data_IF_460378156622
#
_entry.id   IF_460378156622
#
_cell.length_a   1.000
_cell.length_b   1.000
_cell.length_c   1.000
_cell.angle_alpha   90.00
_cell.angle_beta   90.00
_cell.angle_gamma   90.00
#
_symmetry.space_group_name_H-M   'P 1'
#
loop_
_entity.id
_entity.type
_entity.pdbx_description
1 polymer ?
#
# COMPACT_ATOMS: atom_id res chain seq x y z
N UNK A 1 -26.92 -8.35 26.08
CA UNK A 1 -26.31 -7.10 27.02
C UNK A 1 -24.58 -7.82 27.43
N UNK A 2 -24.06 -7.79 26.15
CA UNK A 2 -22.80 -6.81 26.60
C UNK A 2 -21.84 -7.64 27.13
N UNK A 3 -20.58 -7.22 27.10
CA UNK A 3 -19.71 -6.65 26.14
C UNK A 3 -18.77 -7.77 25.92
N UNK A 4 -17.86 -7.27 24.14
CA UNK A 4 -16.36 -6.67 24.40
C UNK A 4 -15.05 -7.19 24.63
N UNK A 5 -14.26 -7.22 24.11
CA UNK A 5 -12.98 -6.37 23.39
C UNK A 5 -12.08 -6.78 24.65
N UNK A 6 -10.80 -6.81 23.19
CA UNK A 6 -9.70 -7.22 24.01
C UNK A 6 -9.24 -8.34 24.13
N UNK A 7 -7.99 -8.04 22.98
CA UNK A 7 -6.53 -8.51 23.56
C UNK A 7 -5.27 -8.69 22.27
N UNK A 8 -4.22 -7.61 23.08
CA UNK A 8 -3.25 -7.16 22.12
C UNK A 8 -2.11 -7.95 22.51
N UNK A 9 -1.54 -7.45 22.24
CA UNK A 9 0.10 -7.88 21.93
C UNK A 9 0.85 -7.39 20.70
N UNK A 10 2.01 -6.72 21.11
CA UNK A 10 3.21 -6.71 21.79
C UNK A 10 4.23 -7.25 20.93
N UNK A 11 5.84 -7.09 20.99
CA UNK A 11 6.78 -7.48 20.95
C UNK A 11 6.99 -6.72 19.25
N UNK A 12 8.37 -6.25 19.08
CA UNK A 12 9.58 -6.21 19.23
C UNK A 12 10.75 -6.55 18.52
N UNK A 13 11.61 -5.83 18.43
CA UNK A 13 12.89 -6.09 17.46
C UNK A 13 13.09 -7.03 17.02
N UNK A 14 14.22 -7.12 16.01
CA UNK A 14 15.32 -6.79 15.60
C UNK A 14 15.80 -7.33 14.20
N UNK A 15 16.58 -6.53 13.55
CA UNK A 15 17.72 -6.66 12.76
C UNK A 15 17.71 -7.94 12.58
N UNK A 16 18.31 -8.39 10.96
CA UNK A 16 19.00 -9.58 10.56
C UNK A 16 18.96 -9.43 8.85
N UNK A 17 20.21 -9.13 8.26
CA UNK A 17 20.16 -9.07 6.81
C UNK A 17 21.44 -9.88 6.46
N UNK A 18 21.33 -10.78 5.46
CA UNK A 18 22.77 -11.10 4.97
C UNK A 18 21.48 -12.48 3.64
N UNK A 19 22.18 -12.31 2.77
CA UNK A 19 23.01 -11.75 1.15
C UNK A 19 23.44 -13.63 1.38
N UNK A 20 23.69 -13.72 -0.27
CA UNK A 20 22.81 -13.28 -1.40
C UNK A 20 23.04 -14.45 -2.52
N UNK A 21 22.29 -14.76 -3.82
CA UNK A 21 23.36 -14.91 -5.16
C UNK A 21 21.70 -15.04 -6.14
N UNK A 22 21.69 -13.91 -6.96
CA UNK A 22 21.75 -14.40 -8.18
C UNK A 22 21.43 -15.02 -9.53
N UNK A 23 21.06 -14.76 -10.54
CA UNK A 23 21.19 -13.25 -11.18
C UNK A 23 20.47 -13.07 -12.02
N UNK A 24 18.86 -12.67 -12.43
CA UNK A 24 18.23 -12.42 -14.05
C UNK A 24 17.66 -10.94 -13.72
N UNK A 25 17.63 -9.77 -14.66
CA UNK A 25 17.74 -8.77 -14.23
C UNK A 25 16.30 -8.37 -14.89
N UNK A 26 15.45 -7.70 -13.83
CA UNK A 26 14.64 -6.85 -13.59
C UNK A 26 15.05 -6.26 -12.70
N UNK A 27 16.43 -5.72 -12.33
CA UNK A 27 16.57 -5.02 -11.38
C UNK A 27 17.60 -3.56 -11.59
N UNK A 28 16.94 -2.97 -13.00
CA UNK A 28 17.68 -1.89 -12.80
C UNK A 28 17.40 -0.73 -12.94
N UNK A 29 16.24 -0.61 -12.61
CA UNK A 29 15.35 0.92 -12.36
C UNK A 29 15.32 1.18 -10.97
N UNK A 30 14.61 0.05 -10.14
CA UNK A 30 14.19 0.07 -8.79
C UNK A 30 15.60 0.07 -7.81
N UNK A 31 17.28 -0.09 -8.31
CA UNK A 31 17.94 -0.17 -7.71
C UNK A 31 18.25 1.32 -7.75
N UNK A 32 18.09 2.14 -7.92
CA UNK A 32 18.89 3.56 -8.01
C UNK A 32 18.51 4.55 -6.88
N UNK A 33 17.28 4.18 -6.64
CA UNK A 33 16.63 5.39 -5.37
C UNK A 33 16.24 4.32 -3.88
N UNK A 34 17.21 3.50 -4.05
CA UNK A 34 17.60 2.65 -2.06
C UNK A 34 19.06 3.08 -2.25
N UNK A 35 19.85 3.98 -2.16
CA UNK A 35 20.92 4.25 -1.57
C UNK A 35 21.44 5.79 -1.67
N UNK A 36 20.24 6.16 -1.05
CA UNK A 36 20.27 7.69 -0.37
C UNK A 36 19.36 8.00 0.66
N UNK A 37 19.68 7.18 1.95
CA UNK A 37 19.08 8.09 3.10
C UNK A 37 19.66 7.30 4.34
N UNK A 38 21.02 7.92 5.19
CA UNK A 38 21.43 7.76 6.43
C UNK A 38 20.80 6.97 7.60
N UNK A 39 20.66 6.40 8.06
CA UNK A 39 20.30 5.82 9.33
C UNK A 39 21.06 7.10 10.58
N UNK A 40 20.37 7.78 11.50
CA UNK A 40 20.33 8.06 12.60
C UNK A 40 19.11 8.96 13.01
N UNK A 41 18.57 7.94 14.13
CA UNK A 41 18.05 8.50 15.33
C UNK A 41 17.26 9.48 15.69
N UNK A 42 16.54 9.63 16.99
CA UNK A 42 14.99 9.93 17.24
C UNK A 42 14.50 11.09 17.55
N UNK A 43 13.52 11.79 16.69
CA UNK A 43 12.91 13.11 17.66
C UNK A 43 11.81 13.45 16.29
N UNK A 44 10.60 12.30 16.56
CA UNK A 44 8.88 13.43 16.94
C UNK A 44 7.86 12.68 16.24
N UNK A 45 7.48 11.72 17.23
CA UNK A 45 5.69 11.96 16.86
C UNK A 45 4.69 13.19 16.82
N UNK A 46 3.54 13.33 16.19
CA UNK A 46 2.72 12.53 16.88
C UNK A 46 1.62 12.25 15.56
N UNK A 47 1.74 10.99 14.86
CA UNK A 47 0.78 10.21 14.57
C UNK A 47 0.79 8.71 14.62
N UNK A 48 0.21 8.09 15.01
CA UNK A 48 0.76 6.83 14.65
C UNK A 48 0.86 6.09 13.50
N UNK A 49 1.79 5.64 12.90
CA UNK A 49 1.75 5.28 11.22
C UNK A 49 0.83 3.56 11.33
N UNK A 50 -0.50 4.00 11.60
CA UNK A 50 -1.02 2.81 12.42
C UNK A 50 -1.40 1.29 11.40
N UNK A 51 -0.71 1.23 10.17
CA UNK A 51 0.11 -0.04 9.30
C UNK A 51 0.89 0.00 8.91
N UNK A 52 2.01 0.40 8.98
CA UNK A 52 3.22 0.27 8.08
C UNK A 52 3.27 -1.05 7.51
N UNK A 53 3.04 -2.29 8.35
CA UNK A 53 3.25 -2.99 7.58
C UNK A 53 1.89 -4.05 8.02
N UNK A 54 1.75 -4.96 7.00
CA UNK A 54 0.84 -6.20 7.24
C UNK A 54 1.59 -7.71 7.14
N UNK A 55 0.82 -8.23 8.83
CA UNK A 55 1.13 -9.46 9.23
C UNK A 55 0.19 -10.11 7.89
N UNK A 56 0.78 -11.23 7.27
CA UNK A 56 0.12 -12.06 6.14
C UNK A 56 0.43 -13.57 6.95
N UNK A 57 -0.63 -14.74 7.19
CA UNK A 57 -0.28 -15.93 7.27
C UNK A 57 0.21 -16.48 6.12
N UNK A 58 1.07 -17.24 5.78
CA UNK A 58 1.12 -18.47 4.66
C UNK A 58 2.24 -19.40 4.92
N UNK A 59 1.38 -20.64 5.41
CA UNK A 59 1.90 -21.89 5.13
C UNK A 59 2.14 -22.06 7.62
N UNK A 60 1.71 -21.50 8.04
CA UNK A 60 2.60 -21.20 9.65
C UNK A 60 3.02 -20.53 9.49
N UNK A 61 3.55 -19.29 8.70
CA UNK A 61 4.72 -18.08 8.91
C UNK A 61 4.03 -17.30 8.45
N UNK A 62 4.42 -16.21 9.33
CA UNK A 62 3.96 -14.46 9.77
C UNK A 62 4.78 -13.86 8.72
N UNK A 63 4.47 -13.60 7.63
CA UNK A 63 5.05 -12.69 6.51
C UNK A 63 4.56 -11.13 6.84
N UNK A 64 5.62 -9.86 7.03
CA UNK A 64 4.82 -8.70 7.03
C UNK A 64 5.21 -8.12 5.95
N UNK A 65 3.61 -7.53 5.02
CA UNK A 65 4.06 -6.93 3.73
C UNK A 65 4.23 -5.35 4.15
N UNK A 66 5.27 -4.59 3.77
CA UNK A 66 5.08 -3.02 4.24
C UNK A 66 4.04 -2.88 3.22
N UNK A 67 3.75 -1.47 3.57
CA UNK A 67 2.76 -0.58 2.77
C UNK A 67 3.43 -0.06 1.45
N UNK A 68 4.74 0.02 1.47
CA UNK A 68 5.49 0.44 0.46
C UNK A 68 5.85 -0.74 -0.72
N UNK A 69 5.37 -1.94 -0.31
CA UNK A 69 5.72 -2.66 -1.78
C UNK A 69 3.98 -2.88 -2.33
N UNK A 70 3.05 -2.34 -1.41
CA UNK A 70 1.72 -2.40 -2.08
C UNK A 70 1.37 -1.56 -3.52
N UNK A 71 0.97 -2.11 -4.22
CA UNK A 71 0.33 -1.05 -5.73
C UNK A 71 -1.04 -0.89 -5.45
N UNK A 72 -1.68 -1.96 -5.02
CA UNK A 72 -3.29 -1.88 -4.75
C UNK A 72 -3.91 -2.93 -3.64
N UNK A 73 -5.16 -3.05 -3.60
CA UNK A 73 -5.62 -4.18 -2.81
C UNK A 73 -6.93 -4.21 -3.20
N UNK A 74 -7.85 -5.26 -3.27
CA UNK A 74 -8.86 -6.13 -3.82
C UNK A 74 -9.53 -6.01 -2.38
N UNK A 75 -10.77 -5.72 -2.45
CA UNK A 75 -11.86 -6.65 -1.28
C UNK A 75 -12.39 -8.30 -1.78
N UNK A 76 -11.48 -9.04 -1.03
CA UNK A 76 -12.36 -10.42 -1.50
C UNK A 76 -13.26 -10.72 -0.06
N UNK A 77 -14.41 -11.01 -0.38
CA UNK A 77 -15.63 -11.53 0.39
C UNK A 77 -15.20 -10.88 2.12
N UNK A 78 -14.42 -11.37 3.11
CA UNK A 78 -13.72 -11.24 4.54
C UNK A 78 -12.55 -10.65 4.59
N UNK A 79 -11.83 -10.90 3.36
CA UNK A 79 -10.38 -10.68 3.16
C UNK A 79 -10.41 -10.06 1.99
N UNK A 80 -8.58 -9.31 2.56
CA UNK A 80 -7.98 -8.25 1.28
C UNK A 80 -7.05 -9.12 0.73
N UNK A 81 -7.01 -9.07 -0.84
CA UNK A 81 -5.54 -9.34 -1.44
C UNK A 81 -4.85 -7.94 -1.56
N UNK A 82 -3.65 -7.96 -0.87
CA UNK A 82 -2.87 -7.36 -1.07
C UNK A 82 -1.84 -7.76 -2.38
N UNK A 83 -1.86 -6.79 -3.18
CA UNK A 83 -1.67 -6.75 -4.85
C UNK A 83 0.05 -6.16 -4.72
N UNK A 84 1.18 -7.23 -4.86
CA UNK A 84 2.79 -6.24 -4.68
C UNK A 84 3.60 -6.83 -5.96
N UNK A 85 4.74 -6.69 -6.13
CA UNK A 85 5.73 -6.93 -7.58
C UNK A 85 5.84 -8.74 -7.01
N UNK A 86 5.90 -8.97 -5.46
CA UNK A 86 6.25 -9.97 -5.18
C UNK A 86 5.00 -11.28 -5.04
N UNK A 87 4.10 -10.73 -5.72
CA UNK A 87 2.63 -11.51 -6.30
C UNK A 87 1.59 -10.88 -4.85
N UNK A 88 0.43 -12.07 -4.93
CA UNK A 88 -0.95 -11.80 -4.28
C UNK A 88 -0.59 -12.25 -2.71
N UNK A 89 -0.96 -11.21 -1.88
CA UNK A 89 -0.92 -11.86 -0.34
C UNK A 89 -2.42 -11.54 0.42
N UNK A 90 -2.83 -12.76 0.48
CA UNK A 90 -4.11 -12.31 1.48
C UNK A 90 -4.34 -12.12 2.56
N UNK A 91 -5.02 -11.05 3.11
CA UNK A 91 -5.00 -10.53 4.95
C UNK A 91 -6.30 -10.66 5.27
N UNK A 92 -6.07 -11.18 6.31
CA UNK A 92 -7.36 -11.36 7.15
C UNK A 92 -7.84 -9.99 7.83
N UNK A 93 -7.85 -8.67 6.87
CA UNK A 93 -8.46 -7.88 7.48
C UNK A 93 -9.74 -6.87 6.64
N UNK A 94 -10.19 -5.44 6.91
CA UNK A 94 -11.47 -4.89 5.79
C UNK A 94 -10.93 -3.95 4.89
N UNK A 95 -11.00 -4.21 3.85
CA UNK A 95 -10.66 -2.79 2.87
C UNK A 95 -10.95 -1.64 3.92
N UNK A 96 -12.18 -1.70 4.46
CA UNK A 96 -12.34 -0.04 5.20
C UNK A 96 -11.23 0.00 6.59
N UNK A 97 -10.57 -0.52 6.95
CA UNK A 97 -9.51 -0.59 8.09
C UNK A 97 -8.39 0.06 7.30
N UNK A 98 -8.22 -0.45 6.35
CA UNK A 98 -7.02 -0.54 5.57
C UNK A 98 -6.87 0.62 5.17
N UNK A 99 -8.22 1.20 4.16
CA UNK A 99 -8.49 2.24 3.86
C UNK A 99 -8.12 3.70 4.99
N UNK A 100 -9.14 3.93 6.58
CA UNK A 100 -8.90 4.86 7.30
C UNK A 100 -7.44 5.05 7.62
N UNK A 101 -6.56 3.63 7.59
CA UNK A 101 -5.51 3.87 8.19
C UNK A 101 -4.36 4.06 7.04
N UNK A 102 -4.61 4.06 6.07
CA UNK A 102 -3.52 4.73 4.94
C UNK A 102 -4.21 6.03 4.22
N UNK A 103 -4.88 6.36 4.72
CA UNK A 103 -5.16 7.61 4.44
C UNK A 103 -4.63 8.72 4.21
N UNK A 104 -3.93 9.07 5.20
CA UNK A 104 -2.96 10.07 5.15
C UNK A 104 -1.02 9.43 4.13
N UNK A 105 -1.49 8.40 4.08
CA UNK A 105 0.00 7.35 3.57
C UNK A 105 -0.30 7.01 2.03
N UNK A 106 -0.64 7.99 1.42
CA UNK A 106 -0.46 7.98 -0.28
C UNK A 106 -1.12 6.47 -0.85
N UNK A 107 -2.10 6.29 0.42
CA UNK A 107 -3.49 5.47 -0.27
C UNK A 107 -5.09 6.46 -0.73
N UNK A 108 -5.65 5.92 -1.52
CA UNK A 108 -6.52 5.84 -2.33
C UNK A 108 -7.77 5.17 -2.59
N UNK A 109 -9.20 5.33 -1.96
CA UNK A 109 -10.12 4.54 -2.41
C UNK A 109 -10.32 4.97 -3.73
N UNK A 110 -10.72 3.99 -4.90
CA UNK A 110 -10.91 3.94 -6.10
C UNK A 110 -12.70 3.20 -6.24
N UNK A 111 -12.30 1.96 -5.72
CA UNK A 111 -13.80 1.63 -5.62
C UNK A 111 -14.04 1.30 -4.54
N UNK A 112 -15.41 0.41 -4.04
CA UNK A 112 -16.05 -0.06 -2.71
C UNK A 112 -14.97 -1.47 -1.93
N UNK A 113 -14.60 -1.97 -3.42
CA UNK A 113 -13.64 -3.12 -3.64
C UNK A 113 -12.08 -2.80 -3.55
N UNK A 114 -11.46 -1.62 -3.72
CA UNK A 114 -10.50 -1.70 -4.17
C UNK A 114 -9.95 -0.33 -3.44
N UNK A 115 -7.88 0.18 -3.29
CA UNK A 115 -7.51 0.83 -2.40
C UNK A 115 -6.78 1.12 -3.31
N UNK A 116 -5.96 1.95 -3.98
CA UNK A 116 -4.95 2.14 -4.56
C UNK A 116 -3.51 3.18 -3.94
N UNK A 117 -2.27 2.11 -4.24
CA UNK A 117 -1.00 3.32 -3.84
C UNK A 117 -1.54 4.54 -5.08
N UNK A 118 -1.18 5.90 -4.47
CA UNK A 118 -1.29 7.06 -5.43
C UNK A 118 0.15 6.79 -6.32
N UNK A 119 1.23 6.41 -5.44
CA UNK A 119 2.04 6.61 -6.34
C UNK A 119 2.89 5.48 -7.27
N UNK A 120 1.52 4.30 -7.25
CA UNK A 120 1.87 3.29 -8.07
C UNK A 120 0.94 3.49 -9.23
N UNK A 121 -0.50 4.51 -9.47
CA UNK A 121 -1.00 5.24 -10.59
C UNK A 121 -0.10 5.47 -11.42
N UNK A 122 -0.06 5.54 -13.13
CA UNK A 122 0.94 5.68 -13.88
C UNK A 122 -0.28 6.25 -15.23
N UNK A 123 -1.26 6.19 -14.91
CA UNK A 123 -2.37 6.81 -16.14
C UNK A 123 -3.60 6.53 -15.32
N UNK A 124 -4.53 7.67 -15.86
CA UNK A 124 -6.20 7.32 -15.78
C UNK A 124 -6.44 6.97 -16.92
N UNK A 125 -7.50 5.64 -17.30
CA UNK A 125 -7.82 5.81 -18.21
C UNK A 125 -9.62 5.17 -18.56
N UNK A 126 -10.20 5.29 -19.59
CA UNK A 126 -11.63 4.85 -19.86
C UNK A 126 -11.26 3.20 -20.09
N UNK A 127 -12.19 2.21 -19.70
CA UNK A 127 -12.08 0.96 -20.02
C UNK A 127 -13.08 0.79 -21.16
N UNK A 128 -13.14 -0.10 -22.14
CA UNK A 128 -13.78 0.04 -23.27
C UNK A 128 -15.42 -0.16 -22.87
N UNK A 129 -15.98 -0.20 -21.94
CA UNK A 129 -17.29 0.13 -21.21
C UNK A 129 -17.64 1.77 -20.81
N UNK A 130 -16.17 2.48 -20.83
CA UNK A 130 -16.24 4.40 -20.71
C UNK A 130 -16.34 3.95 -19.06
N UNK A 131 -15.89 3.07 -18.50
CA UNK A 131 -15.57 3.39 -16.45
C UNK A 131 -13.84 3.47 -16.63
N UNK A 132 -14.27 4.82 -15.52
CA UNK A 132 -12.67 5.50 -15.33
C UNK A 132 -11.97 4.10 -14.37
N UNK A 133 -10.71 4.14 -14.78
CA UNK A 133 -9.49 2.78 -14.16
C UNK A 133 -8.20 3.18 -13.77
N UNK A 134 -7.84 3.46 -12.89
CA UNK A 134 -6.38 3.85 -12.75
C UNK A 134 -5.56 2.83 -13.31
N UNK A 135 -4.70 2.79 -14.74
CA UNK A 135 -3.15 1.90 -14.68
C UNK A 135 -2.80 1.87 -13.60
N UNK A 136 -1.49 0.57 -13.45
CA UNK A 136 -0.77 0.55 -12.79
C UNK A 136 -0.12 -0.40 -13.28
N UNK A 137 0.63 -0.98 -12.88
CA UNK A 137 2.12 -1.89 -13.42
C UNK A 137 1.61 -3.13 -12.70
N UNK A 138 0.53 -3.67 -12.20
CA UNK A 138 -0.02 -4.90 -11.87
C UNK A 138 -1.10 -5.46 -12.52
N UNK A 139 -1.66 -4.28 -12.91
CA UNK A 139 -3.02 -3.92 -14.00
C UNK A 139 -3.82 -2.86 -14.07
N UNK A 140 -4.97 -3.07 -13.83
CA UNK A 140 -6.45 -1.81 -14.11
C UNK A 140 -7.23 -1.89 -12.98
N UNK A 141 -7.00 -0.94 -11.87
CA UNK A 141 -7.81 -1.01 -10.80
C UNK A 141 -9.23 -0.02 -10.93
N UNK A 142 -10.22 -0.41 -10.99
CA UNK A 142 -11.44 0.32 -11.31
C UNK A 142 -11.90 1.44 -10.66
N UNK A 143 -12.29 3.00 -10.72
CA UNK A 143 -12.57 3.96 -10.22
C UNK A 143 -14.25 3.91 -10.15
N UNK A 144 -14.57 3.75 -9.15
CA UNK A 144 -16.76 4.44 -9.28
C UNK A 144 -16.41 5.41 -9.34
N UNK A 145 -17.71 6.30 -10.27
CA UNK A 145 -18.14 7.41 -10.35
C UNK A 145 -17.84 8.31 -8.91
N UNK A 146 -18.24 7.80 -7.94
CA UNK A 146 -18.50 8.56 -6.79
C UNK A 146 -16.80 8.75 -6.37
N UNK A 147 -15.93 8.00 -6.24
CA UNK A 147 -14.60 8.26 -6.04
C UNK A 147 -13.88 8.75 -7.26
N UNK A 148 -14.43 9.06 -8.34
CA UNK A 148 -13.21 9.48 -9.79
C UNK A 148 -13.16 10.99 -9.46
N UNK A 149 -13.62 12.12 -8.47
CA UNK A 149 -13.37 13.45 -8.09
C UNK A 149 -12.25 13.24 -6.67
N UNK A 150 -12.30 12.25 -6.19
CA UNK A 150 -11.47 11.92 -5.02
C UNK A 150 -10.09 11.60 -5.16
N UNK A 151 -10.05 10.87 -6.38
CA UNK A 151 -8.87 10.20 -7.06
C UNK A 151 -8.03 11.16 -7.89
N UNK A 152 -8.25 11.68 -8.53
CA UNK A 152 -8.45 12.96 -9.48
C UNK A 152 -7.56 14.50 -8.36
N UNK A 153 -7.82 14.53 -7.51
CA UNK A 153 -7.87 15.65 -6.63
C UNK A 153 -6.24 14.98 -5.65
N UNK A 154 -6.41 13.70 -5.24
CA UNK A 154 -5.47 13.38 -4.59
C UNK A 154 -4.03 13.03 -5.45
N UNK A 155 -4.74 12.51 -6.88
CA UNK A 155 -2.99 12.38 -7.42
C UNK A 155 -2.80 13.55 -7.81
N UNK A 156 -3.20 15.26 -8.22
CA UNK A 156 -2.81 16.22 -8.41
C UNK A 156 -2.02 16.72 -7.14
N UNK A 157 -2.73 16.33 -6.13
CA UNK A 157 -1.96 17.25 -4.80
C UNK A 157 -0.53 16.08 -4.34
N UNK A 158 -0.47 15.25 -4.76
CA UNK A 158 0.60 14.02 -4.88
C UNK A 158 1.48 14.18 -5.69
N UNK A 159 1.03 15.16 -6.83
CA UNK A 159 2.42 15.45 -8.18
C UNK A 159 2.70 16.78 -7.67
N UNK A 160 1.93 17.73 -6.91
CA UNK A 160 2.45 18.73 -6.56
C UNK A 160 3.64 18.91 -5.26
N UNK A 161 3.07 17.90 -3.94
CA UNK A 161 3.86 17.79 -3.14
C UNK A 161 5.41 17.30 -3.31
N UNK A 162 5.42 16.76 -4.55
CA UNK A 162 7.45 16.36 -4.52
C UNK A 162 8.06 17.21 -5.46
N UNK A 163 7.02 18.18 -5.04
CA UNK A 163 8.39 19.97 -5.52
C UNK A 163 8.11 20.66 -3.94
N UNK A 164 8.96 20.38 -3.02
CA UNK A 164 9.82 21.11 -2.21
C UNK A 164 11.08 21.45 -2.46
N UNK A 165 11.11 22.13 -3.57
CA UNK A 165 11.86 23.55 -4.10
C UNK A 165 11.41 24.85 -3.38
N UNK A 166 11.66 24.90 -2.20
CA UNK A 166 12.36 26.11 -1.34
C UNK A 166 13.21 25.86 -0.16
#
# INVERSE_FOLDING_TARGET
MDEHAADAYDLGAVDYLRKPASPDRVAAALRRVIRTLPSTEPARSPVPDSLTAIPVETRGRTRYIKRREIVFVEACRDTVKLHTFSGIHPARMSISQLAEAWEDTGFVRTHRSFLAALGSITELRSDPTGSLVAHTELGDVPISRRHARAVRERLFRAANKEDPEY
#
